data_IF_948058582237
#
_entry.id   IF_948058582237
#
_cell.length_a   1.000
_cell.length_b   1.000
_cell.length_c   1.000
_cell.angle_alpha   90.00
_cell.angle_beta   90.00
_cell.angle_gamma   90.00
#
_symmetry.space_group_name_H-M   'P 1'
#
loop_
_entity.id
_entity.type
_entity.pdbx_description
1 polymer ?
#
# COMPACT_ATOMS: atom_id res chain seq x y z
N UNK A 1 10.90 24.35 -12.05
CA UNK A 1 10.13 24.20 -11.25
C UNK A 1 11.36 24.48 -9.49
N UNK A 2 11.26 25.45 -8.74
CA UNK A 2 12.34 25.67 -7.71
C UNK A 2 12.38 24.47 -6.60
N UNK A 3 13.78 24.34 -6.38
CA UNK A 3 13.83 23.62 -4.91
C UNK A 3 12.66 23.36 -3.88
N UNK A 4 12.44 25.10 -3.55
CA UNK A 4 11.19 25.56 -2.28
C UNK A 4 10.18 25.16 -2.91
N UNK A 5 9.91 25.18 -4.36
CA UNK A 5 8.58 24.76 -4.68
C UNK A 5 8.24 22.95 -4.73
N UNK A 6 9.20 22.37 -4.73
CA UNK A 6 9.37 21.13 -4.61
C UNK A 6 9.06 20.21 -3.05
N UNK A 7 9.51 21.24 -2.30
CA UNK A 7 9.75 21.08 -0.64
C UNK A 7 8.35 20.80 -0.16
N UNK A 8 7.65 22.50 -0.68
CA UNK A 8 6.92 22.49 -0.01
C UNK A 8 5.31 21.53 -0.58
N UNK A 9 5.35 21.05 -2.01
CA UNK A 9 5.06 19.94 -2.70
C UNK A 9 4.70 18.64 -1.81
N UNK A 10 5.92 18.30 -1.49
CA UNK A 10 6.46 17.21 -0.30
C UNK A 10 5.75 16.94 0.79
N UNK A 11 6.15 18.60 1.48
CA UNK A 11 4.84 18.65 2.73
C UNK A 11 3.18 18.98 2.26
N UNK A 12 3.01 19.31 1.08
CA UNK A 12 1.38 19.11 0.99
C UNK A 12 1.02 17.89 0.76
N UNK A 13 1.58 16.92 0.09
CA UNK A 13 1.42 15.55 0.01
C UNK A 13 2.02 14.51 1.34
N UNK A 14 2.35 15.07 2.14
CA UNK A 14 2.48 14.23 3.54
C UNK A 14 1.03 14.62 4.26
N UNK A 15 0.29 16.18 4.04
CA UNK A 15 -0.70 16.49 4.92
C UNK A 15 -1.93 15.68 4.33
N UNK A 16 -1.89 15.60 2.88
CA UNK A 16 -3.20 14.86 2.30
C UNK A 16 -2.88 13.58 2.57
N UNK A 17 -1.80 12.83 2.59
CA UNK A 17 -1.72 11.57 3.07
C UNK A 17 -2.07 11.18 4.21
N UNK A 18 -2.47 12.14 5.24
CA UNK A 18 -1.74 12.17 6.45
C UNK A 18 -4.02 12.36 7.04
N UNK A 19 -4.76 12.99 6.12
CA UNK A 19 -6.02 13.34 6.11
C UNK A 19 -6.76 12.28 6.52
N UNK A 20 -6.57 11.04 6.05
CA UNK A 20 -7.49 9.91 6.37
C UNK A 20 -7.06 9.60 7.49
N UNK A 21 -6.17 9.58 8.42
CA UNK A 21 -5.67 8.99 9.67
C UNK A 21 -6.14 10.35 10.19
N UNK A 22 -6.03 11.47 10.23
CA UNK A 22 -6.68 12.56 10.90
C UNK A 22 -8.49 12.12 10.94
N UNK A 23 -8.53 12.11 10.09
CA UNK A 23 -10.22 11.61 9.61
C UNK A 23 -10.70 10.87 10.88
N UNK A 24 -9.78 9.66 10.91
CA UNK A 24 -10.28 8.52 11.86
C UNK A 24 -9.87 9.03 13.00
N UNK A 25 -8.98 9.93 13.53
CA UNK A 25 -8.83 10.18 14.80
C UNK A 25 -10.26 10.89 15.32
N UNK A 26 -10.23 12.03 14.27
CA UNK A 26 -11.19 13.09 14.60
C UNK A 26 -12.52 12.31 14.67
N UNK A 27 -12.86 11.37 14.40
CA UNK A 27 -13.90 10.23 14.27
C UNK A 27 -14.28 9.16 15.83
N UNK A 28 -13.06 9.18 15.99
CA UNK A 28 -13.20 8.40 17.43
C UNK A 28 -13.53 9.53 18.36
N UNK A 29 -12.50 10.35 18.56
CA UNK A 29 -13.14 11.36 19.58
C UNK A 29 -14.06 12.19 19.78
N UNK A 30 -14.72 12.42 18.20
CA UNK A 30 -15.94 13.12 18.52
C UNK A 30 -17.34 11.83 18.87
N UNK A 31 -17.33 10.64 19.37
CA UNK A 31 -17.85 9.46 19.38
C UNK A 31 -18.79 9.57 18.47
N UNK A 32 -18.76 9.34 17.33
CA UNK A 32 -19.33 9.51 15.86
C UNK A 32 -18.38 8.04 15.58
N UNK A 33 -17.44 6.87 15.70
CA UNK A 33 -17.21 6.24 15.73
C UNK A 33 -18.33 4.88 16.45
N UNK A 34 -18.60 5.15 17.53
CA UNK A 34 -19.49 4.93 18.44
C UNK A 34 -20.65 4.30 17.99
N UNK A 35 -21.17 5.35 16.72
CA UNK A 35 -22.55 5.17 16.24
C UNK A 35 -22.66 4.35 15.31
N UNK A 36 -21.56 3.59 14.61
CA UNK A 36 -21.10 2.74 13.85
C UNK A 36 -21.80 1.11 14.10
N UNK A 37 -22.23 0.37 13.60
CA UNK A 37 -23.12 -0.79 13.71
C UNK A 37 -21.72 -1.52 14.13
N UNK A 38 -20.84 -2.05 13.53
CA UNK A 38 -19.29 -2.49 13.80
C UNK A 38 -18.64 -1.45 14.05
N UNK A 39 -18.11 -0.90 14.77
CA UNK A 39 -16.70 -0.05 14.75
C UNK A 39 -15.32 -0.18 14.12
N UNK A 40 -15.22 -1.43 14.86
CA UNK A 40 -14.29 -2.37 14.60
C UNK A 40 -14.19 -2.75 12.72
N UNK A 41 -14.78 -3.38 12.24
CA UNK A 41 -15.28 -3.58 10.89
C UNK A 41 -15.13 -2.46 9.89
N UNK A 42 -15.78 -1.34 10.26
CA UNK A 42 -15.52 -0.01 9.47
C UNK A 42 -13.93 0.52 9.72
N UNK A 43 -12.72 0.74 10.87
CA UNK A 43 -12.02 1.02 10.69
C UNK A 43 -11.32 0.02 9.63
N UNK A 44 -11.32 -1.41 9.89
CA UNK A 44 -10.16 -1.97 9.24
C UNK A 44 -10.72 -2.07 7.58
N UNK A 45 -11.78 -1.93 7.40
CA UNK A 45 -11.97 -1.43 6.34
C UNK A 45 -11.82 0.06 5.80
N UNK A 46 -12.35 0.52 6.24
CA UNK A 46 -11.53 2.17 6.15
C UNK A 46 -9.59 2.61 5.69
N UNK A 47 -8.81 1.73 6.56
CA UNK A 47 -7.27 1.17 6.38
C UNK A 47 -7.12 0.69 5.55
N UNK A 48 -7.61 -0.09 4.99
CA UNK A 48 -7.49 -0.77 3.77
C UNK A 48 -7.76 -0.26 2.64
N UNK A 49 -8.51 0.01 2.50
CA UNK A 49 -9.61 1.35 1.49
C UNK A 49 -8.25 2.26 1.16
N UNK A 50 -7.58 2.66 1.96
CA UNK A 50 -6.79 3.94 2.14
C UNK A 50 -5.23 3.59 1.93
N UNK A 51 -5.09 2.45 2.30
CA UNK A 51 -3.91 1.74 2.03
C UNK A 51 -3.68 1.22 0.16
N UNK A 52 -5.07 0.59 -0.23
CA UNK A 52 -5.05 0.52 -1.69
C UNK A 52 -5.34 1.67 -2.36
N UNK A 53 -6.20 2.78 -1.85
CA UNK A 53 -5.95 3.81 -3.22
C UNK A 53 -4.66 4.22 -2.91
N UNK A 54 -3.73 5.09 -2.16
CA UNK A 54 -2.53 5.47 -1.79
C UNK A 54 -1.63 4.39 -2.67
N UNK A 55 -1.68 3.10 -2.83
CA UNK A 55 -1.05 1.82 -3.59
C UNK A 55 -1.34 2.22 -5.33
N UNK A 56 -2.61 2.59 -5.47
CA UNK A 56 -2.94 2.61 -6.88
C UNK A 56 -2.36 3.94 -7.28
N UNK A 57 -2.53 5.28 -6.53
CA UNK A 57 -1.89 6.27 -6.71
C UNK A 57 -0.44 6.49 -6.87
N UNK A 58 0.44 5.89 -6.10
CA UNK A 58 1.85 5.60 -6.18
C UNK A 58 2.09 4.66 -8.11
N UNK A 59 1.17 3.79 -8.03
CA UNK A 59 1.24 3.30 -9.09
C UNK A 59 1.08 4.00 -10.67
N UNK A 60 0.05 4.75 -10.05
CA UNK A 60 -0.52 6.30 -11.62
C UNK A 60 0.65 7.37 -11.84
N UNK A 61 1.57 7.20 -10.72
CA UNK A 61 2.97 8.09 -11.27
C UNK A 61 3.57 7.51 -12.45
N UNK A 62 3.79 6.78 -12.38
CA UNK A 62 4.36 6.10 -14.15
C UNK A 62 3.62 5.95 -14.86
N UNK A 63 2.56 5.86 -15.49
CA UNK A 63 2.05 6.27 -16.25
C UNK A 63 1.52 7.86 -16.32
N UNK A 64 1.52 8.38 -15.51
CA UNK A 64 1.26 9.84 -15.75
C UNK A 64 2.35 11.06 -15.92
N UNK A 65 3.42 10.86 -15.62
CA UNK A 65 4.55 11.20 -15.87
C UNK A 65 4.72 11.17 -17.32
N UNK A 66 4.28 10.09 -18.36
CA UNK A 66 4.41 9.54 -19.54
C UNK A 66 3.44 10.42 -20.39
N UNK A 67 2.13 11.18 -20.12
CA UNK A 67 1.33 11.78 -20.81
C UNK A 67 1.84 13.12 -21.01
N UNK A 68 2.64 13.80 -20.22
CA UNK A 68 3.35 14.75 -20.35
C UNK A 68 4.62 15.26 -20.06
N UNK A 69 5.72 15.74 -20.67
CA UNK A 69 6.94 16.17 -19.94
C UNK A 69 6.93 16.82 -18.66
N UNK A 70 5.81 17.67 -18.97
CA UNK A 70 5.45 18.82 -18.00
C UNK A 70 5.19 17.73 -16.25
N UNK A 71 4.82 16.95 -16.37
CA UNK A 71 4.48 15.70 -15.39
C UNK A 71 5.29 15.17 -14.87
N UNK A 72 6.82 15.47 -15.28
CA UNK A 72 7.96 14.36 -15.17
C UNK A 72 8.23 14.35 -13.57
N UNK A 73 7.83 15.64 -12.98
CA UNK A 73 8.33 15.82 -11.57
C UNK A 73 7.65 14.87 -10.68
N UNK A 74 6.44 14.59 -10.61
CA UNK A 74 5.61 13.57 -10.33
C UNK A 74 6.28 12.11 -9.53
N UNK A 75 7.53 12.08 -10.33
CA UNK A 75 8.68 10.87 -10.00
C UNK A 75 9.11 11.39 -8.68
N UNK A 76 9.21 12.37 -8.08
CA UNK A 76 9.73 12.27 -7.09
C UNK A 76 9.77 12.27 -5.78
N UNK A 77 7.91 12.41 -6.04
CA UNK A 77 7.01 11.88 -4.81
C UNK A 77 6.20 10.31 -4.58
N UNK A 78 6.72 9.48 -5.62
CA UNK A 78 6.91 8.12 -6.16
C UNK A 78 7.20 7.69 -4.31
N UNK A 79 8.04 7.45 -4.16
CA UNK A 79 8.72 7.58 -3.01
C UNK A 79 8.00 7.46 -1.52
N UNK A 80 7.74 8.48 -1.66
CA UNK A 80 6.67 9.01 -0.43
C UNK A 80 5.33 8.50 -0.29
N UNK A 81 4.94 8.62 -1.64
CA UNK A 81 3.28 8.03 -1.62
C UNK A 81 3.56 6.55 -1.13
N UNK A 82 4.65 5.76 -1.62
CA UNK A 82 4.42 4.55 -1.50
C UNK A 82 4.63 4.51 0.06
N UNK A 83 5.67 4.59 0.53
CA UNK A 83 5.89 4.73 1.97
C UNK A 83 4.65 4.87 2.51
N UNK A 84 3.54 5.59 2.20
CA UNK A 84 2.38 5.97 3.07
C UNK A 84 0.92 4.86 2.87
N UNK A 85 1.04 3.95 1.57
CA UNK A 85 1.03 2.80 1.46
C UNK A 85 1.41 1.87 2.80
N UNK A 86 2.45 1.56 2.60
CA UNK A 86 3.00 0.80 3.47
C UNK A 86 2.57 1.13 5.01
N UNK A 87 2.14 2.40 5.23
CA UNK A 87 2.21 2.82 6.96
C UNK A 87 0.35 2.49 7.03
N UNK A 88 -0.45 2.71 5.70
CA UNK A 88 -1.78 2.34 5.80
C UNK A 88 -2.20 0.37 5.81
N UNK A 89 -1.17 0.04 5.06
CA UNK A 89 -1.59 -1.48 4.80
C UNK A 89 -0.49 -2.14 6.40
N UNK A 90 -0.21 -1.17 6.75
CA UNK A 90 0.36 -1.70 8.76
C UNK A 90 -0.72 -1.42 9.58
N UNK A 91 -1.07 -0.43 9.08
CA UNK A 91 -2.78 0.55 9.66
C UNK A 91 -3.70 -0.86 9.56
N UNK A 92 -3.68 -1.50 8.68
CA UNK A 92 -4.97 -2.36 8.65
C UNK A 92 -4.19 -3.43 9.09
N UNK A 93 -3.19 -3.58 9.00
CA UNK A 93 -2.93 -4.87 9.56
C UNK A 93 -2.55 -4.88 11.11
N UNK A 94 -2.39 -4.07 11.68
CA UNK A 94 -2.78 -3.78 13.22
C UNK A 94 -4.40 -3.60 13.74
N UNK A 95 -4.90 -2.66 13.20
CA UNK A 95 -5.96 -3.23 13.08
C UNK A 95 -6.99 -4.97 13.43
N UNK A 96 -6.44 -5.74 12.28
CA UNK A 96 -6.81 -7.40 12.91
C UNK A 96 -6.46 -7.91 13.47
N UNK A 97 -4.70 -7.32 14.10
CA UNK A 97 -3.96 -7.82 15.16
C UNK A 97 -4.44 -6.93 16.53
N UNK A 98 -4.89 -5.92 16.43
CA UNK A 98 -5.11 -5.33 18.04
C UNK A 98 -7.07 -5.25 18.46
N UNK A 99 -7.32 -4.88 16.91
CA UNK A 99 -8.64 -4.78 17.45
C UNK A 99 -9.81 -5.59 17.05
N UNK A 100 -9.46 -6.43 16.08
CA UNK A 100 -10.17 -7.95 15.77
C UNK A 100 -9.67 -9.09 16.16
N UNK A 101 -8.69 -9.07 16.95
CA UNK A 101 -8.47 -10.61 17.62
C UNK A 101 -9.10 -10.20 18.96
N UNK A 102 -9.25 -9.11 19.48
CA UNK A 102 -9.81 -8.96 21.04
C UNK A 102 -8.66 -8.75 21.93
N UNK A 103 -7.52 -8.24 22.00
CA UNK A 103 -6.55 -7.28 22.75
C UNK A 103 -6.79 -6.54 23.49
N UNK A 104 -7.20 -6.28 24.61
CA UNK A 104 -7.87 -5.52 25.36
C UNK A 104 -6.64 -4.17 25.85
N UNK A 105 -6.58 -3.00 25.32
CA UNK A 105 -5.82 -2.24 25.25
C UNK A 105 -6.03 -1.36 26.59
N UNK A 106 -7.40 -1.28 26.79
CA UNK A 106 -7.74 -0.64 28.36
C UNK A 106 -6.68 -1.52 29.09
N UNK A 107 -7.00 -2.51 29.35
CA UNK A 107 -6.11 -3.43 30.48
C UNK A 107 -4.95 -3.60 30.13
N UNK A 108 -4.44 -3.41 28.81
CA UNK A 108 -3.24 -3.50 28.93
C UNK A 108 -2.52 -2.02 29.27
N UNK A 109 -2.74 -1.18 29.24
CA UNK A 109 -2.73 0.51 29.63
C UNK A 109 -2.92 0.43 30.84
N UNK A 110 -4.08 -0.09 32.04
CA UNK A 110 -4.07 -0.29 33.46
C UNK A 110 -2.97 -1.01 33.98
N UNK A 111 -2.86 -2.00 32.86
CA UNK A 111 -1.40 -2.94 33.86
C UNK A 111 -0.61 -2.53 33.54
N UNK A 112 0.25 -1.44 32.68
CA UNK A 112 1.55 -0.79 33.17
C UNK A 112 0.93 0.43 33.76
N UNK A 113 0.30 1.09 33.88
CA UNK A 113 -0.17 1.93 34.76
C UNK A 113 0.12 1.33 36.59
N UNK A 114 -0.15 0.77 36.56
CA UNK A 114 -0.02 0.32 37.94
C UNK A 114 1.09 -1.26 38.13
N UNK A 115 2.15 -1.01 37.59
CA UNK A 115 3.62 -0.90 36.85
C UNK A 115 3.32 -3.05 37.13
N UNK A 116 2.07 -3.69 36.34
CA UNK A 116 1.98 -4.92 36.17
C UNK A 116 2.69 -5.04 34.59
N UNK A 117 3.65 -4.79 33.92
CA UNK A 117 4.23 -5.28 32.34
C UNK A 117 3.54 -6.65 32.10
N UNK A 118 3.70 -7.48 32.89
CA UNK A 118 3.34 -8.89 32.64
C UNK A 118 1.93 -9.18 32.01
N UNK A 119 0.96 -8.02 31.84
CA UNK A 119 -0.38 -7.89 31.41
C UNK A 119 -0.19 -8.66 29.55
N UNK A 120 0.68 -7.49 29.51
CA UNK A 120 0.82 -7.80 27.98
C UNK A 120 1.09 -8.81 27.87
N UNK A 121 1.96 -9.61 27.80
CA UNK A 121 1.66 -11.01 27.87
C UNK A 121 1.07 -11.86 28.09
N UNK A 122 0.22 -12.07 29.15
CA UNK A 122 -0.74 -12.24 29.25
C UNK A 122 -1.74 -12.49 28.02
N UNK A 123 -2.26 -11.23 27.64
CA UNK A 123 -3.54 -10.98 26.57
C UNK A 123 -2.57 -10.95 25.46
N UNK A 124 -1.20 -11.00 25.09
CA UNK A 124 -0.72 -11.56 23.66
C UNK A 124 -1.12 -13.04 23.90
N UNK A 125 -0.78 -14.19 24.97
CA UNK A 125 -1.12 -15.21 25.14
C UNK A 125 -2.32 -15.48 24.65
N UNK A 126 -3.89 -14.73 25.43
CA UNK A 126 -5.00 -14.79 24.74
C UNK A 126 -5.20 -14.88 23.21
N UNK A 127 -4.77 -14.03 22.87
CA UNK A 127 -5.22 -13.27 21.11
C UNK A 127 -4.05 -14.36 19.98
N UNK A 128 -3.19 -14.53 20.30
CA UNK A 128 -1.99 -15.26 19.27
C UNK A 128 -3.04 -16.35 18.48
N UNK A 129 -3.33 -17.43 19.32
CA UNK A 129 -3.35 -18.47 18.57
C UNK A 129 -5.07 -18.88 17.98
N UNK A 130 -5.65 -17.80 18.42
CA UNK A 130 -6.93 -17.39 17.34
C UNK A 130 -6.14 -16.61 16.14
N UNK A 131 -5.22 -15.50 16.08
CA UNK A 131 -4.57 -14.58 15.40
C UNK A 131 -4.02 -16.15 14.14
N UNK A 132 -3.39 -16.83 14.28
CA UNK A 132 -2.47 -18.09 13.93
C UNK A 132 -3.49 -18.62 13.16
N UNK A 133 -4.72 -19.02 14.10
CA UNK A 133 -5.80 -20.28 13.19
C UNK A 133 -6.04 -19.57 12.00
N UNK A 134 -6.79 -18.46 11.97
CA UNK A 134 -7.20 -17.12 11.58
C UNK A 134 -6.30 -17.30 10.16
N UNK A 135 -4.79 -16.85 10.45
CA UNK A 135 -3.69 -16.74 9.52
C UNK A 135 -3.64 -17.99 8.23
N UNK A 136 -3.66 -19.42 9.00
CA UNK A 136 -3.79 -20.78 8.67
C UNK A 136 -4.85 -21.32 7.88
N UNK A 137 -5.86 -20.99 8.26
CA UNK A 137 -7.63 -21.05 7.55
C UNK A 137 -8.14 -20.33 6.86
N UNK A 138 -7.95 -18.75 6.67
CA UNK A 138 -8.37 -17.64 5.71
C UNK A 138 -7.10 -17.60 4.95
N UNK A 139 -7.70 -18.14 3.43
CA UNK A 139 -7.00 -17.68 2.11
C UNK A 139 -6.52 -16.00 1.88
N UNK A 140 -7.83 -15.17 2.12
CA UNK A 140 -8.36 -13.79 2.05
C UNK A 140 -6.99 -13.29 2.89
N UNK A 141 -6.46 -13.81 4.16
CA UNK A 141 -5.80 -12.99 5.28
C UNK A 141 -4.04 -13.53 4.88
N UNK A 142 -4.13 -15.03 3.96
CA UNK A 142 -2.73 -15.15 3.45
C UNK A 142 -2.16 -14.16 2.45
N UNK A 143 -3.32 -13.91 1.84
CA UNK A 143 -2.55 -12.94 0.54
C UNK A 143 -2.74 -11.67 1.02
N UNK A 144 -3.15 -11.20 1.89
CA UNK A 144 -3.38 -9.63 2.28
C UNK A 144 -1.55 -9.90 2.97
N UNK A 145 -1.79 -10.68 4.36
CA UNK A 145 -0.28 -10.55 4.61
C UNK A 145 1.14 -10.79 3.60
N UNK A 146 1.04 -11.99 2.65
CA UNK A 146 1.72 -12.05 2.06
C UNK A 146 1.77 -10.80 0.74
N UNK A 147 1.12 -9.75 0.35
CA UNK A 147 1.43 -8.53 0.10
C UNK A 147 1.94 -7.38 0.84
N UNK A 148 1.31 -7.63 2.25
CA UNK A 148 2.38 -6.52 3.28
C UNK A 148 3.84 -6.80 3.32
N UNK A 149 3.98 -8.14 3.38
CA UNK A 149 5.34 -8.95 3.09
C UNK A 149 6.54 -8.11 2.56
N UNK A 150 5.92 -7.97 0.92
CA UNK A 150 6.37 -7.46 -0.09
C UNK A 150 6.08 -5.79 -0.03
N UNK A 151 5.50 -4.72 0.22
CA UNK A 151 5.69 -3.58 0.72
C UNK A 151 6.45 -3.24 1.87
N UNK A 152 6.46 -4.81 2.53
CA UNK A 152 7.42 -4.44 3.91
C UNK A 152 9.06 -4.54 3.59
N UNK A 153 9.14 -5.41 2.43
CA UNK A 153 10.72 -5.47 2.00
C UNK A 153 10.57 -4.33 0.99
N UNK A 154 9.69 -3.70 0.26
CA UNK A 154 9.89 -2.21 -0.40
C UNK A 154 10.43 -1.07 0.37
N UNK A 155 9.05 -0.76 1.63
CA UNK A 155 9.64 -0.52 2.60
C UNK A 155 10.94 0.18 3.08
N UNK A 156 11.33 -0.97 3.95
CA UNK A 156 13.14 -1.74 4.51
C UNK A 156 13.69 -0.74 3.12
N UNK A 157 13.97 -1.07 2.10
CA UNK A 157 14.77 -1.45 0.92
C UNK A 157 14.59 0.27 0.44
N UNK A 158 14.05 0.99 0.77
CA UNK A 158 13.59 2.80 0.35
C UNK A 158 14.63 3.20 0.45
N UNK A 159 15.60 3.40 1.22
CA UNK A 159 16.38 4.02 2.39
C UNK A 159 17.56 4.26 0.57
N UNK A 160 17.83 5.37 0.90
CA UNK A 160 19.20 5.31 -0.49
C UNK A 160 20.20 5.03 -0.02
N UNK A 161 20.68 4.91 0.95
CA UNK A 161 22.33 3.85 1.40
C UNK A 161 21.84 2.58 1.09
N UNK A 162 20.52 1.89 1.54
CA UNK A 162 20.39 0.25 0.62
C UNK A 162 20.15 0.62 -0.82
N UNK A 163 19.55 1.07 -1.12
CA UNK A 163 19.63 1.26 -2.58
C UNK A 163 20.90 1.22 -3.91
N UNK A 164 21.81 2.32 -2.77
CA UNK A 164 23.10 2.25 -3.41
C UNK A 164 24.20 1.05 -2.80
N UNK A 165 23.62 0.50 -2.02
CA UNK A 165 24.42 -1.17 -1.59
C UNK A 165 23.86 -2.22 -2.47
N UNK A 166 23.00 -2.16 -2.72
CA UNK A 166 22.16 -3.31 -3.39
C UNK A 166 22.58 -3.34 -4.69
N UNK A 167 22.68 -2.09 -5.42
CA UNK A 167 23.05 -2.02 -6.97
C UNK A 167 21.44 -1.44 -7.54
N UNK A 168 21.22 -0.34 -8.42
CA UNK A 168 20.52 -0.26 -9.34
C UNK A 168 19.61 -1.42 -10.04
N UNK A 169 20.24 -2.09 -10.13
CA UNK A 169 19.60 -3.09 -11.04
C UNK A 169 18.65 -4.12 -10.29
N UNK A 170 19.32 -4.44 -9.39
CA UNK A 170 18.55 -5.52 -8.13
C UNK A 170 17.23 -4.68 -7.44
N UNK A 171 17.55 -3.61 -7.11
CA UNK A 171 17.22 -2.75 -6.37
C UNK A 171 15.55 -2.14 -7.38
N UNK A 172 15.98 -2.31 -8.70
CA UNK A 172 14.41 -2.03 -9.60
C UNK A 172 13.82 -3.47 -9.86
N UNK A 173 14.87 -4.40 -9.69
CA UNK A 173 14.06 -6.12 -9.47
C UNK A 173 13.11 -6.09 -8.18
N UNK A 174 13.74 -6.06 -7.30
CA UNK A 174 12.22 -5.71 -6.42
C UNK A 174 11.40 -4.88 -6.34
N UNK A 175 11.87 -3.72 -6.50
CA UNK A 175 10.63 -2.96 -6.82
C UNK A 175 9.85 -2.90 -7.87
N UNK A 176 10.04 -3.92 -8.39
CA UNK A 176 8.94 -4.39 -9.61
C UNK A 176 7.62 -5.06 -8.68
N UNK A 177 8.05 -6.13 -7.75
CA UNK A 177 7.48 -6.67 -6.72
C UNK A 177 5.71 -5.77 -6.33
N UNK A 178 5.86 -4.47 -6.39
CA UNK A 178 4.97 -3.46 -6.19
C UNK A 178 3.48 -3.54 -7.40
N UNK A 179 3.96 -4.38 -8.60
CA UNK A 179 2.60 -4.60 -8.97
C UNK A 179 2.31 -6.08 -8.73
N UNK A 180 3.22 -7.26 -7.76
CA UNK A 180 2.48 -8.42 -7.43
C UNK A 180 1.79 -8.02 -6.19
N UNK A 181 2.09 -7.02 -5.30
CA UNK A 181 1.35 -6.68 -4.08
C UNK A 181 0.19 -5.97 -4.27
N UNK A 182 0.22 -5.49 -5.70
CA UNK A 182 -0.88 -4.73 -5.98
C UNK A 182 -2.27 -5.35 -6.66
N UNK A 183 -1.82 -6.42 -7.32
CA UNK A 183 -2.50 -7.53 -7.83
C UNK A 183 -3.34 -7.99 -6.65
N UNK A 184 -2.41 -8.69 -5.41
CA UNK A 184 -2.77 -9.34 -4.40
C UNK A 184 -3.47 -8.52 -3.28
N UNK A 185 -3.27 -7.59 -3.21
CA UNK A 185 -4.39 -6.46 -2.03
C UNK A 185 -5.66 -6.33 -3.09
N UNK A 186 -5.60 -6.55 -4.20
CA UNK A 186 -7.28 -6.95 -5.05
C UNK A 186 -7.74 -7.87 -5.03
N UNK A 187 -6.23 -9.07 -5.07
CA UNK A 187 -7.21 -10.80 -4.56
C UNK A 187 -7.89 -10.63 -3.25
N UNK A 188 -7.46 -10.10 -2.56
CA UNK A 188 -7.33 -9.85 -1.41
C UNK A 188 -9.13 -9.22 -1.01
N UNK A 189 -9.06 -8.30 -1.71
CA UNK A 189 -9.93 -7.45 -1.43
C UNK A 189 -11.21 -8.45 -2.14
N UNK A 190 -11.23 -9.21 -2.82
CA UNK A 190 -12.35 -9.54 -3.91
C UNK A 190 -12.94 -11.14 -2.78
N UNK A 191 -12.10 -11.84 -2.07
CA UNK A 191 -12.02 -12.71 -1.25
C UNK A 191 -12.70 -12.47 -0.02
N UNK A 192 -12.21 -10.98 0.57
CA UNK A 192 -12.65 -10.45 1.52
C UNK A 192 -14.28 -10.55 1.63
N UNK A 193 -15.08 -9.88 0.57
CA UNK A 193 -16.08 -9.75 0.22
C UNK A 193 -17.46 -10.59 0.18
N UNK A 194 -18.19 -10.64 0.42
CA UNK A 194 -19.88 -11.61 0.48
C UNK A 194 -19.74 -11.64 -1.29
N UNK A 195 -20.21 -13.09 -1.65
CA UNK A 195 -20.56 -13.61 -2.87
C UNK A 195 -21.58 -12.40 -3.40
N UNK A 196 -21.96 -12.09 -4.55
CA UNK A 196 -22.32 -11.00 -4.98
C UNK A 196 -22.05 -9.38 -4.84
N UNK A 197 -22.01 -8.76 -3.48
CA UNK A 197 -20.84 -7.68 -3.66
C UNK A 197 -19.82 -7.13 -4.69
N UNK A 198 -19.86 -6.12 -5.24
CA UNK A 198 -18.96 -5.83 -6.28
C UNK A 198 -18.38 -4.46 -5.86
N UNK A 199 -18.14 -4.45 -4.36
CA UNK A 199 -17.18 -3.26 -4.22
C UNK A 199 -15.62 -2.93 -4.87
N UNK A 200 -14.96 -4.14 -4.76
CA UNK A 200 -13.80 -4.36 -5.40
C UNK A 200 -13.68 -3.78 -6.92
N UNK A 201 -14.45 -3.92 -7.56
CA UNK A 201 -14.37 -3.39 -9.28
C UNK A 201 -14.09 -2.30 -9.71
N UNK A 202 -14.20 -1.03 -8.83
CA UNK A 202 -13.53 0.36 -8.83
C UNK A 202 -12.27 0.40 -8.61
N UNK A 203 -11.25 -0.38 -7.95
CA UNK A 203 -9.44 -0.79 -7.72
C UNK A 203 -9.32 -1.35 -8.84
N UNK A 204 -10.19 -2.89 -9.42
CA UNK A 204 -10.04 -3.42 -9.99
C UNK A 204 -9.50 -3.37 -11.51
N UNK A 205 -10.63 -2.03 -11.79
CA UNK A 205 -10.23 -1.65 -13.42
C UNK A 205 -9.50 -0.28 -13.12
N UNK A 206 -9.25 0.31 -11.82
CA UNK A 206 -8.11 1.59 -11.81
C UNK A 206 -6.56 0.56 -12.41
N UNK A 207 -6.78 -0.25 -11.54
CA UNK A 207 -5.65 -1.80 -11.69
C UNK A 207 -4.90 -1.99 -12.99
N UNK A 208 -6.37 -2.18 -13.61
CA UNK A 208 -6.18 -2.96 -14.88
C UNK A 208 -5.25 -1.91 -15.77
N UNK A 209 -6.52 -0.70 -15.61
CA UNK A 209 -5.61 0.74 -16.79
C UNK A 209 -4.02 0.63 -16.72
N UNK A 210 -4.00 1.09 -15.50
CA UNK A 210 -2.80 1.10 -15.01
C UNK A 210 -1.39 0.06 -15.19
N UNK A 211 -1.90 -1.15 -15.23
CA UNK A 211 -0.97 -2.09 -15.74
C UNK A 211 -0.74 -2.05 -17.08
N UNK A 212 -2.33 -2.24 -17.98
CA UNK A 212 -2.18 -2.00 -19.41
C UNK A 212 -1.52 -0.70 -19.54
N UNK A 213 -1.69 0.24 -19.69
CA UNK A 213 -1.26 1.71 -20.34
C UNK A 213 0.53 1.71 -19.56
N UNK A 214 0.88 0.77 -18.78
CA UNK A 214 2.92 0.62 -18.51
C UNK A 214 3.19 -0.76 -19.70
N UNK A 215 2.26 -1.59 -19.95
CA UNK A 215 2.77 -2.78 -21.13
C UNK A 215 3.03 -1.66 -22.52
N UNK A 216 1.44 -0.77 -22.86
CA UNK A 216 1.36 -0.07 -24.23
C UNK A 216 3.01 0.66 -23.90
N UNK A 217 3.03 1.51 -23.05
CA UNK A 217 4.34 2.29 -23.01
C UNK A 217 5.86 1.79 -23.11
N UNK A 218 5.35 0.46 -22.59
CA UNK A 218 7.07 -0.45 -22.93
C UNK A 218 7.00 -0.86 -24.22
N UNK A 219 6.02 -1.57 -25.14
CA UNK A 219 5.78 -1.68 -26.27
C UNK A 219 6.14 -1.11 -26.99
N UNK A 220 5.66 0.58 -27.21
CA UNK A 220 5.64 2.13 -27.62
C UNK A 220 7.23 1.63 -28.43
N UNK A 221 7.93 2.14 -26.89
CA UNK A 221 9.47 2.44 -26.60
C UNK A 221 10.12 1.36 -27.45
N UNK A 222 9.99 -0.18 -27.69
CA UNK A 222 10.52 -0.99 -28.22
C UNK A 222 10.13 -0.87 -29.73
N UNK A 223 8.80 -0.24 -30.55
CA UNK A 223 8.88 -0.50 -31.51
C UNK A 223 9.43 0.94 -32.14
N UNK A 224 9.15 1.93 -31.67
CA UNK A 224 10.19 3.48 -31.52
C UNK A 224 11.57 3.08 -32.17
N UNK A 225 11.94 2.49 -30.93
CA UNK A 225 13.69 1.92 -31.45
C UNK A 225 14.41 0.93 -32.14
N UNK A 226 13.44 0.40 -32.80
CA UNK A 226 13.91 -0.04 -34.12
C UNK A 226 14.36 0.39 -35.24
N UNK A 227 15.37 1.04 -35.49
CA UNK A 227 15.77 1.49 -36.85
C UNK A 227 15.55 0.56 -37.62
N UNK A 228 14.88 0.86 -38.92
CA UNK A 228 14.24 -0.24 -40.42
C UNK A 228 15.79 -0.77 -40.66
N UNK A 229 16.28 -1.83 -40.43
CA UNK A 229 17.19 -2.72 -40.87
C UNK A 229 16.58 -3.14 -42.22
N UNK A 230 16.47 -1.92 -43.49
CA UNK A 230 16.24 -3.09 -44.66
C UNK A 230 16.29 -1.43 -45.65
N UNK A 231 17.84 -1.18 -45.80
CA UNK A 231 17.97 -0.85 -47.18
C UNK A 231 19.62 -0.80 -47.42
N UNK A 232 20.07 -2.62 -47.09
CA UNK A 232 21.25 -2.33 -47.98
C UNK A 232 21.26 -3.16 -48.98
N UNK A 233 20.93 -2.58 -49.93
CA UNK A 233 20.85 -3.16 -51.75
C UNK A 233 22.04 -3.57 -52.03
N UNK A 234 22.17 -4.69 -51.99
CA UNK A 234 23.76 -5.21 -53.13
C UNK A 234 23.52 -4.37 -54.03
N UNK A 235 24.79 -4.15 -54.18
CA UNK A 235 25.21 -3.52 -55.44
C UNK A 235 26.37 -4.28 -56.12
N UNK A 236 26.13 -4.76 -56.95
CA UNK A 236 26.88 -6.18 -58.18
C UNK A 236 28.27 -5.78 -57.69
#
# INVERSE_FOLDING_TARGET
>A
MSKRAIIALKVLVHFLCLVPFAWLVHSYNSGALALKADPVNYITHFTGDWALYILLACLAVTPLRRFSPKLAFLIRFRRLIGLYAFFYATLHLATYIILFSGYDIVMVLNGIRTGQPGVIIKEWKIVWPPILNDLLKRRFIQVGFFAWLILLALALTSPAFIMRAMGGKNWQRLHRLIYVAAIAAVIHFWWLVKTGVRTPWKDTAVLTILLLARIAFTAMKRLRAKPALSTRTTKS
#
